data_IF_711504948514
#
_entry.id   IF_711504948514
#
_cell.length_a   1.000
_cell.length_b   1.000
_cell.length_c   1.000
_cell.angle_alpha   90.00
_cell.angle_beta   90.00
_cell.angle_gamma   90.00
#
_symmetry.space_group_name_H-M   'P 1'
#
loop_
_entity.id
_entity.type
_entity.pdbx_description
1 polymer ?
#
# COMPACT_ATOMS: atom_id res chain seq x y z
N UNK A 1 40.32 22.25 -23.05
CA UNK A 1 39.47 22.71 -22.11
C UNK A 1 37.88 22.20 -22.11
N UNK A 2 37.27 21.49 -21.32
CA UNK A 2 36.43 20.63 -21.02
C UNK A 2 35.32 21.51 -20.53
N UNK A 3 34.10 22.04 -21.14
CA UNK A 3 33.15 22.25 -20.33
C UNK A 3 32.21 21.82 -20.17
N UNK A 4 32.07 21.82 -18.56
CA UNK A 4 31.09 20.96 -17.97
C UNK A 4 29.61 21.52 -18.15
N UNK A 5 28.66 20.82 -18.63
CA UNK A 5 27.18 21.27 -18.94
C UNK A 5 26.40 21.09 -17.78
N UNK A 6 25.86 22.28 -16.36
CA UNK A 6 25.56 21.95 -15.41
C UNK A 6 24.19 21.19 -15.94
N UNK A 7 23.33 20.45 -14.93
CA UNK A 7 22.22 19.35 -14.61
C UNK A 7 21.13 20.78 -14.98
N UNK A 8 21.29 21.70 -14.63
CA UNK A 8 20.04 23.13 -15.39
C UNK A 8 19.75 23.58 -16.82
N UNK A 9 21.49 23.29 -17.44
CA UNK A 9 21.54 23.81 -18.55
C UNK A 9 20.90 22.20 -19.45
N UNK A 10 21.54 21.29 -19.34
CA UNK A 10 20.86 20.32 -19.78
C UNK A 10 19.18 19.98 -20.10
N UNK A 11 18.97 20.27 -18.67
CA UNK A 11 16.98 20.13 -18.69
C UNK A 11 16.55 21.18 -19.54
N UNK A 12 17.38 22.36 -19.47
CA UNK A 12 16.31 23.42 -20.16
C UNK A 12 16.91 23.59 -21.98
N UNK A 13 17.98 22.46 -22.55
CA UNK A 13 18.18 22.18 -23.61
C UNK A 13 17.55 21.22 -24.08
N UNK A 14 17.07 20.18 -23.33
CA UNK A 14 16.29 18.81 -23.71
C UNK A 14 14.49 19.48 -23.68
N UNK A 15 14.75 20.58 -22.77
CA UNK A 15 12.79 20.80 -23.30
C UNK A 15 12.48 21.46 -24.48
N UNK A 16 13.67 22.08 -25.29
CA UNK A 16 13.23 22.92 -26.16
C UNK A 16 13.22 22.17 -27.65
N UNK A 17 14.07 20.90 -27.45
CA UNK A 17 14.04 19.68 -28.45
C UNK A 17 13.30 19.14 -28.97
N UNK A 18 12.30 18.77 -27.55
CA UNK A 18 10.97 17.73 -27.85
C UNK A 18 9.64 18.82 -28.17
N UNK A 19 9.73 20.59 -27.94
CA UNK A 19 8.38 20.72 -27.89
C UNK A 19 8.64 21.37 -29.64
N UNK A 20 9.77 20.94 -30.42
CA UNK A 20 10.31 21.34 -32.44
C UNK A 20 9.46 19.87 -32.83
N UNK A 21 10.10 18.22 -32.32
CA UNK A 21 9.41 17.29 -32.68
C UNK A 21 7.86 17.26 -32.82
N UNK A 22 7.04 17.62 -31.34
CA UNK A 22 5.70 17.24 -31.50
C UNK A 22 5.24 17.75 -32.98
N UNK A 23 5.24 19.06 -33.10
CA UNK A 23 4.58 19.86 -34.07
C UNK A 23 4.07 19.86 -35.47
N UNK A 24 5.25 18.35 -36.60
CA UNK A 24 5.56 17.70 -37.27
C UNK A 24 5.06 16.51 -37.48
N UNK A 25 4.42 15.54 -36.88
CA UNK A 25 4.00 14.06 -36.56
C UNK A 25 2.68 14.26 -36.33
N UNK A 26 1.61 15.02 -36.39
CA UNK A 26 0.43 15.38 -36.07
C UNK A 26 -0.58 15.57 -37.32
N UNK A 27 -0.09 15.06 -38.81
CA UNK A 27 -0.74 15.37 -39.44
C UNK A 27 -0.62 14.36 -41.00
N UNK A 28 -0.36 12.97 -40.39
CA UNK A 28 0.02 11.65 -41.14
C UNK A 28 -0.25 10.65 -40.81
N UNK A 29 -1.54 10.21 -39.96
CA UNK A 29 -2.25 8.81 -39.52
C UNK A 29 -3.81 8.78 -39.74
N UNK A 30 -3.92 8.97 -40.66
CA UNK A 30 -5.35 8.06 -41.38
C UNK A 30 -5.04 7.46 -41.84
N UNK A 31 -4.59 6.01 -42.12
CA UNK A 31 -4.53 5.09 -42.59
C UNK A 31 -4.78 4.28 -42.26
N UNK A 32 -6.22 3.02 -42.28
CA UNK A 32 -6.91 2.03 -41.76
C UNK A 32 -5.80 1.27 -41.66
N UNK A 33 -5.78 0.31 -40.62
CA UNK A 33 -5.67 -1.10 -40.30
C UNK A 33 -5.97 -1.59 -38.89
N UNK A 34 -7.10 -2.20 -39.02
CA UNK A 34 -7.40 -3.03 -37.57
C UNK A 34 -6.27 -3.48 -37.02
N UNK A 35 -5.54 -2.86 -35.91
CA UNK A 35 -5.00 -3.81 -35.10
C UNK A 35 -5.31 -3.64 -33.62
N UNK A 36 -6.47 -4.10 -32.86
CA UNK A 36 -6.70 -4.33 -31.76
C UNK A 36 -5.86 -4.18 -30.65
N UNK A 37 -5.39 -2.83 -29.83
CA UNK A 37 -4.42 -2.85 -29.32
C UNK A 37 -4.77 -1.21 -29.08
N UNK A 38 -5.78 -1.04 -28.49
CA UNK A 38 -6.44 0.49 -27.66
C UNK A 38 -5.54 0.62 -26.38
N UNK A 39 -4.16 1.01 -26.45
CA UNK A 39 -4.08 2.00 -25.00
C UNK A 39 -5.14 3.34 -24.92
N UNK A 40 -6.27 2.60 -24.90
CA UNK A 40 -7.32 3.50 -24.12
C UNK A 40 -6.37 4.42 -23.08
N UNK A 41 -6.41 5.36 -22.85
CA UNK A 41 -6.21 6.41 -22.03
C UNK A 41 -7.21 6.28 -20.59
N UNK A 42 -7.43 5.15 -20.43
CA UNK A 42 -8.45 4.66 -19.83
C UNK A 42 -8.69 5.37 -18.30
N UNK A 43 -9.64 6.14 -17.81
CA UNK A 43 -9.70 6.38 -16.90
C UNK A 43 -9.42 4.93 -15.61
N UNK A 44 -8.62 5.73 -14.44
CA UNK A 44 -8.29 4.75 -13.39
C UNK A 44 -9.48 3.83 -12.71
N UNK A 45 -9.39 2.94 -13.09
CA UNK A 45 -10.12 2.14 -12.11
C UNK A 45 -10.22 1.78 -10.93
N UNK A 46 -10.97 2.94 -10.17
CA UNK A 46 -10.72 3.22 -9.05
C UNK A 46 -10.99 2.37 -8.12
N UNK A 47 -11.81 1.46 -8.56
CA UNK A 47 -12.57 0.19 -7.64
C UNK A 47 -11.22 -1.12 -7.39
N UNK A 48 -10.66 -1.30 -8.32
CA UNK A 48 -9.24 -1.88 -8.29
C UNK A 48 -8.26 -1.11 -7.58
N UNK A 49 -7.26 -1.90 -6.53
CA UNK A 49 -6.45 -1.55 -5.99
C UNK A 49 -5.24 -2.94 -6.34
N UNK A 50 -4.29 -2.42 -7.68
CA UNK A 50 -3.35 -3.37 -7.82
C UNK A 50 -2.15 -2.40 -7.20
N UNK A 51 -1.35 -3.87 -6.64
CA UNK A 51 0.02 -3.73 -6.31
C UNK A 51 0.80 -4.65 -7.34
N UNK A 52 2.21 -4.68 -7.59
CA UNK A 52 3.15 -5.49 -8.11
C UNK A 52 4.19 -6.02 -6.78
N UNK A 53 4.38 -7.27 -6.62
CA UNK A 53 5.25 -7.96 -5.72
C UNK A 53 6.52 -8.29 -6.72
N UNK A 54 8.16 -8.12 -6.14
CA UNK A 54 8.96 -8.94 -6.49
C UNK A 54 9.00 -10.09 -6.62
N UNK A 55 8.17 -11.00 -6.39
CA UNK A 55 7.77 -12.23 -6.27
C UNK A 55 6.72 -13.01 -5.50
N UNK A 56 6.23 -14.23 -5.49
CA UNK A 56 5.39 -14.82 -4.86
C UNK A 56 5.58 -14.71 -3.53
N UNK A 57 4.64 -13.98 -2.50
CA UNK A 57 4.86 -14.85 -0.93
C UNK A 57 5.02 -16.02 -0.37
N UNK A 58 5.70 -16.32 0.17
CA UNK A 58 6.13 -17.65 0.73
C UNK A 58 5.26 -18.49 1.54
N UNK A 59 4.34 -17.14 2.47
CA UNK A 59 2.79 -17.51 2.77
C UNK A 59 2.07 -16.66 3.43
N UNK A 60 0.87 -16.55 3.82
CA UNK A 60 0.09 -15.25 4.36
C UNK A 60 0.10 -15.46 5.77
N UNK A 61 0.90 -16.31 6.55
CA UNK A 61 1.18 -15.96 7.84
C UNK A 61 2.10 -15.09 8.11
N UNK A 62 1.49 -13.91 8.02
CA UNK A 62 2.72 -12.66 8.51
C UNK A 62 2.92 -12.55 10.10
N UNK A 63 2.31 -13.09 11.00
CA UNK A 63 2.31 -13.31 12.27
C UNK A 63 3.75 -14.12 12.42
N UNK A 64 4.13 -14.76 11.45
CA UNK A 64 5.48 -16.03 11.74
C UNK A 64 6.46 -15.62 10.87
N UNK A 65 6.61 -14.83 10.23
CA UNK A 65 7.62 -14.00 8.99
C UNK A 65 8.06 -12.58 9.48
N UNK A 66 8.98 -12.90 8.96
CA UNK A 66 9.76 -11.11 9.14
C UNK A 66 10.10 -10.86 7.88
N UNK A 67 9.49 -11.23 6.69
CA UNK A 67 9.68 -10.64 5.58
C UNK A 67 8.92 -9.58 5.21
N UNK A 68 9.01 -8.15 4.19
CA UNK A 68 8.62 -7.23 3.77
C UNK A 68 7.38 -7.82 2.84
N UNK A 69 7.86 -9.07 1.96
CA UNK A 69 6.59 -9.21 0.70
C UNK A 69 5.26 -9.71 1.76
N UNK A 70 5.37 -10.37 2.90
CA UNK A 70 4.11 -11.01 3.45
C UNK A 70 3.87 -9.52 4.36
N UNK A 71 4.49 -8.84 5.07
CA UNK A 71 3.64 -7.73 6.13
C UNK A 71 3.80 -6.87 5.01
N UNK A 72 3.44 -6.51 3.58
CA UNK A 72 2.96 -5.59 2.99
C UNK A 72 1.93 -6.08 2.38
N UNK A 73 1.31 -7.68 2.29
CA UNK A 73 0.16 -7.90 1.77
C UNK A 73 -0.36 -8.18 2.87
N UNK A 74 0.00 -8.75 4.38
CA UNK A 74 -0.49 -8.53 6.09
C UNK A 74 -1.48 -6.92 6.10
N UNK A 75 -0.99 -6.09 5.96
CA UNK A 75 -0.90 -4.64 5.84
C UNK A 75 -2.24 -3.85 5.24
N UNK A 76 -2.38 -4.67 4.07
CA UNK A 76 -3.75 -4.00 3.29
C UNK A 76 -4.60 -5.16 3.47
N UNK A 77 -4.73 -6.29 4.55
CA UNK A 77 -5.89 -7.10 4.67
C UNK A 77 -6.01 -7.31 6.27
N UNK A 78 -5.36 -6.22 7.01
CA UNK A 78 -5.42 -6.56 8.52
C UNK A 78 -5.48 -5.21 9.17
N UNK A 79 -6.47 -5.00 9.56
CA UNK A 79 -6.30 -3.29 10.51
C UNK A 79 -5.33 -4.17 12.16
N UNK A 80 -4.91 -2.78 12.30
CA UNK A 80 -4.00 -2.99 13.78
C UNK A 80 -4.79 -2.05 14.78
N UNK A 81 -4.82 -2.18 15.92
CA UNK A 81 -5.26 -1.79 17.30
C UNK A 81 -4.88 0.07 16.71
N UNK A 82 -3.79 0.58 16.50
CA UNK A 82 -3.51 2.04 16.38
C UNK A 82 -2.79 2.23 15.03
N UNK A 83 -2.65 3.30 14.32
CA UNK A 83 -2.01 3.27 12.85
C UNK A 83 -1.20 4.67 13.22
N UNK A 84 -0.13 5.17 12.09
CA UNK A 84 0.50 6.03 12.26
C UNK A 84 0.16 6.98 10.86
N UNK A 85 -0.50 8.08 10.92
CA UNK A 85 -0.42 8.78 9.18
C UNK A 85 0.99 9.37 9.00
N UNK A 86 0.96 9.84 7.38
CA UNK A 86 2.29 10.19 6.82
C UNK A 86 2.78 11.26 7.70
N UNK A 87 2.31 11.75 8.82
CA UNK A 87 3.71 12.74 9.47
C UNK A 87 3.63 12.01 10.81
N UNK A 88 4.02 11.10 10.86
CA UNK A 88 4.01 10.36 12.21
C UNK A 88 3.35 9.96 13.21
N UNK A 89 2.11 10.81 13.24
CA UNK A 89 0.81 11.16 14.41
C UNK A 89 -0.10 9.77 14.04
N UNK A 90 0.00 8.70 15.74
CA UNK A 90 -0.39 8.11 16.47
C UNK A 90 -2.09 8.36 15.74
N UNK A 91 -2.77 7.09 15.25
CA UNK A 91 -4.61 7.53 14.63
C UNK A 91 -4.90 6.42 15.01
N UNK A 92 -6.53 6.40 15.43
CA UNK A 92 -7.13 5.33 15.43
C UNK A 92 -7.08 4.38 14.71
N UNK A 93 -6.87 3.06 15.23
CA UNK A 93 -7.41 1.88 13.92
C UNK A 93 -8.60 1.01 14.76
N UNK A 94 -7.91 0.25 15.14
CA UNK A 94 -9.45 -0.95 15.82
C UNK A 94 -9.68 -0.09 17.11
N UNK A 95 -8.41 0.19 17.73
CA UNK A 95 -8.80 0.57 19.29
C UNK A 95 -9.08 2.49 18.45
N UNK A 96 -10.38 2.57 19.13
CA UNK A 96 -11.12 4.01 19.38
C UNK A 96 -10.28 5.05 20.79
N UNK A 97 -10.00 4.81 21.34
CA UNK A 97 -9.01 5.09 22.73
C UNK A 97 -7.80 4.66 23.20
N UNK A 98 -6.94 4.77 23.92
CA UNK A 98 -5.63 4.25 24.49
C UNK A 98 -5.25 4.76 25.59
N UNK A 99 -4.94 4.16 26.64
CA UNK A 99 -4.86 4.83 27.94
C UNK A 99 -2.90 4.00 28.77
N UNK A 100 -2.09 4.96 29.09
CA UNK A 100 -1.17 4.65 29.53
C UNK A 100 -1.55 5.08 31.21
N UNK A 101 -1.40 3.93 32.33
CA UNK A 101 -1.49 3.78 33.76
C UNK A 101 0.46 3.18 34.14
N UNK A 102 0.91 4.69 34.07
CA UNK A 102 2.58 4.32 34.36
C UNK A 102 2.79 3.60 36.26
N UNK A 103 1.94 3.37 37.04
CA UNK A 103 2.07 3.55 38.64
C UNK A 103 1.82 1.56 38.18
N UNK A 104 0.79 0.84 37.50
CA UNK A 104 0.75 -0.23 37.16
C UNK A 104 1.30 -0.90 35.40
N UNK A 105 2.12 0.19 35.04
CA UNK A 105 2.73 -0.57 33.78
C UNK A 105 1.38 -0.87 33.00
N UNK A 106 0.32 0.05 32.77
CA UNK A 106 -0.39 -0.95 32.08
C UNK A 106 -1.44 -0.63 31.13
N UNK A 107 -1.16 -1.15 30.16
CA UNK A 107 -2.00 -0.03 28.27
C UNK A 107 -3.44 -0.40 28.04
N UNK A 108 -4.11 0.20 28.32
CA UNK A 108 -5.89 0.05 28.12
C UNK A 108 -6.27 0.21 27.06
N UNK A 109 -6.65 -0.53 25.76
CA UNK A 109 -7.05 -0.06 24.59
C UNK A 109 -8.93 -0.20 24.69
N UNK A 110 -9.49 1.00 24.17
CA UNK A 110 -10.68 0.76 23.77
C UNK A 110 -11.03 0.36 22.44
N UNK A 111 -11.58 -0.85 21.69
CA UNK A 111 -12.04 -1.53 20.46
C UNK A 111 -13.12 -0.76 20.00
N UNK A 112 -13.48 -0.27 18.53
CA UNK A 112 -14.67 -0.27 17.92
C UNK A 112 -15.53 -1.36 17.95
N UNK A 113 -16.59 -1.17 18.00
CA UNK A 113 -17.28 -2.68 17.11
C UNK A 113 -16.65 -2.84 15.73
N UNK A 114 -16.61 -4.00 15.23
CA UNK A 114 -15.92 -4.31 13.88
C UNK A 114 -15.90 -6.07 13.66
N UNK A 115 -15.80 -6.44 12.33
CA UNK A 115 -15.92 -7.84 11.77
C UNK A 115 -14.81 -8.15 11.14
N UNK A 116 -14.65 -9.82 11.70
CA UNK A 116 -13.58 -10.25 10.52
C UNK A 116 -14.19 -10.41 9.27
N UNK A 117 -14.06 -10.70 7.93
CA UNK A 117 -14.77 -10.52 6.90
C UNK A 117 -14.19 -11.59 5.62
N UNK A 118 -14.57 -11.93 4.90
CA UNK A 118 -13.99 -13.48 4.01
C UNK A 118 -13.86 -12.63 2.61
N UNK A 119 -13.29 -13.31 1.53
CA UNK A 119 -12.47 -12.59 0.72
C UNK A 119 -13.68 -12.13 -0.70
N UNK A 120 -15.13 -12.67 -0.08
CA UNK A 120 -16.19 -11.70 -0.77
C UNK A 120 -16.95 -10.52 0.04
N UNK A 121 -16.16 -10.10 1.13
CA UNK A 121 -16.89 -9.16 1.93
C UNK A 121 -17.80 -9.58 3.03
N UNK A 122 -18.28 -10.87 3.14
CA UNK A 122 -18.88 -11.31 4.21
C UNK A 122 -18.84 -12.12 5.75
N UNK A 123 -19.40 -11.08 6.33
CA UNK A 123 -18.97 -11.01 7.94
C UNK A 123 -19.41 -12.28 8.33
N UNK A 124 -17.62 -12.76 9.02
CA UNK A 124 -17.56 -14.27 9.40
C UNK A 124 -17.59 -14.37 10.80
N UNK A 125 -17.51 -13.43 11.35
CA UNK A 125 -17.06 -13.21 13.38
C UNK A 125 -17.38 -11.75 13.67
N UNK A 126 -17.50 -11.49 14.94
CA UNK A 126 -17.24 -10.28 15.43
C UNK A 126 -15.11 -10.24 15.93
N UNK A 127 -14.48 -8.87 15.23
CA UNK A 127 -13.28 -8.45 15.93
C UNK A 127 -13.76 -8.36 18.30
N UNK A 128 -12.95 -9.17 18.49
CA UNK A 128 -12.73 -9.37 19.79
C UNK A 128 -11.25 -9.25 20.54
N UNK A 129 -11.18 -8.51 21.96
CA UNK A 129 -10.36 -7.95 22.11
C UNK A 129 -9.21 -9.65 22.44
N UNK A 130 -10.04 -10.75 22.32
CA UNK A 130 -9.34 -11.93 23.14
C UNK A 130 -8.83 -12.38 21.31
N UNK A 131 -9.05 -12.21 20.62
CA UNK A 131 -8.38 -12.19 18.73
C UNK A 131 -6.71 -11.48 18.78
N UNK A 132 -6.61 -10.13 19.80
CA UNK A 132 -5.08 -10.24 20.11
C UNK A 132 -4.42 -11.03 21.22
N UNK A 133 -4.87 -11.23 21.69
CA UNK A 133 -4.45 -11.89 22.90
C UNK A 133 -4.40 -13.35 22.41
N UNK A 134 -4.83 -14.31 21.38
CA UNK A 134 -4.51 -15.03 21.17
C UNK A 134 -3.52 -15.09 19.94
N UNK A 135 -3.17 -13.35 19.34
CA UNK A 135 -2.42 -13.66 18.06
C UNK A 135 -0.69 -13.16 18.83
N UNK A 136 -0.75 -12.51 20.04
CA UNK A 136 0.42 -12.14 21.06
C UNK A 136 0.66 -13.66 21.31
N UNK A 137 0.10 -14.63 21.98
CA UNK A 137 0.66 -16.01 22.32
C UNK A 137 0.47 -16.85 21.12
N UNK A 138 0.04 -16.73 19.92
CA UNK A 138 0.84 -17.46 19.05
C UNK A 138 2.12 -17.04 18.73
N UNK A 139 2.42 -16.15 18.55
CA UNK A 139 3.99 -15.45 18.31
C UNK A 139 4.57 -15.55 19.05
N UNK A 140 4.62 -15.98 20.31
CA UNK A 140 5.47 -15.69 21.75
C UNK A 140 5.30 -17.11 22.13
N UNK A 141 4.74 -18.32 21.37
CA UNK A 141 5.15 -19.41 21.46
C UNK A 141 6.58 -20.14 20.54
N UNK A 142 7.08 -20.79 21.46
CA UNK A 142 8.51 -21.10 21.01
C UNK A 142 8.74 -22.31 19.97
N UNK A 143 7.60 -22.99 19.68
CA UNK A 143 7.53 -24.24 18.94
C UNK A 143 7.02 -23.46 17.70
N UNK A 144 7.74 -22.80 17.11
CA UNK A 144 7.73 -22.50 15.39
C UNK A 144 8.74 -22.24 14.76
#
# INVERSE_FOLDING_TARGET
MSRSISRRQFLKASGLAAASACAAGLLSSCGSSKSDSGASAGGMDTSKYTILYSSQPATLNYLTTATDLEMVVGANCVDTLVEYDNKGVMREGLATQWDWDADSLTWTFTLREENWVDNNGEVVAPVTAQDFVDALKYVLTPDY
#
